data_IF_326730175078
#
_entry.id   IF_326730175078
#
_cell.length_a   1.000
_cell.length_b   1.000
_cell.length_c   1.000
_cell.angle_alpha   90.00
_cell.angle_beta   90.00
_cell.angle_gamma   90.00
#
_symmetry.space_group_name_H-M   'P 1'
#
loop_
_entity.id
_entity.type
_entity.pdbx_description
1 polymer ?
#
# COMPACT_ATOMS: atom_id res chain seq x y z
N UNK A 1 -16.80 38.30 6.41
CA UNK A 1 -15.69 38.54 5.06
C UNK A 1 -14.93 36.45 5.06
N UNK A 2 -14.48 36.15 4.40
CA UNK A 2 -14.51 34.69 4.14
C UNK A 2 -12.91 34.67 4.19
N UNK A 3 -13.18 33.14 5.02
CA UNK A 3 -11.55 32.25 4.67
C UNK A 3 -11.62 31.33 5.58
N UNK A 4 -12.62 30.53 5.29
CA UNK A 4 -12.01 28.92 5.74
C UNK A 4 -11.41 28.51 5.04
N UNK A 5 -10.14 28.15 5.21
CA UNK A 5 -8.92 27.07 4.89
C UNK A 5 -9.71 25.89 5.36
N UNK A 6 -10.36 25.44 3.84
CA UNK A 6 -10.41 23.71 3.93
C UNK A 6 -9.20 22.58 3.60
N UNK A 7 -8.58 22.80 5.33
CA UNK A 7 -7.15 21.80 5.27
C UNK A 7 -7.90 20.33 4.58
N UNK A 8 -7.39 20.55 3.29
CA UNK A 8 -7.54 18.81 2.64
C UNK A 8 -6.87 18.02 3.90
N UNK A 9 -7.79 17.45 4.81
CA UNK A 9 -7.12 16.49 5.43
C UNK A 9 -7.11 15.41 4.17
N UNK A 10 -6.42 14.73 4.31
CA UNK A 10 -5.82 13.76 3.47
C UNK A 10 -5.93 12.20 4.28
N UNK A 11 -7.91 12.03 4.42
CA UNK A 11 -8.63 11.31 5.47
C UNK A 11 -8.33 9.80 4.50
N UNK A 12 -7.53 9.36 5.59
CA UNK A 12 -7.20 7.77 5.08
C UNK A 12 -6.25 7.02 4.55
N UNK A 13 -5.22 8.01 4.35
CA UNK A 13 -3.66 7.08 3.63
C UNK A 13 -3.36 6.66 5.28
N UNK A 14 -3.35 5.57 5.86
CA UNK A 14 -2.81 4.24 6.17
C UNK A 14 -1.27 4.57 6.13
N UNK A 15 -0.19 5.18 6.55
CA UNK A 15 0.99 5.72 6.28
C UNK A 15 1.89 4.79 5.65
N UNK A 16 1.31 4.18 4.20
CA UNK A 16 2.26 3.39 3.15
C UNK A 16 3.63 4.15 3.22
N UNK A 17 4.79 3.19 3.66
CA UNK A 17 5.96 3.63 3.86
C UNK A 17 6.19 3.89 1.99
N UNK A 18 7.34 4.90 1.78
CA UNK A 18 7.82 5.09 0.92
C UNK A 18 8.38 4.11 -0.25
N UNK A 19 8.53 3.30 -0.10
CA UNK A 19 9.02 1.87 -0.54
C UNK A 19 7.56 0.98 -1.20
N UNK A 20 6.65 0.91 -0.47
CA UNK A 20 5.41 0.74 -0.98
C UNK A 20 4.82 1.80 -1.93
N UNK A 21 4.87 2.82 -1.15
CA UNK A 21 4.47 3.46 -2.62
C UNK A 21 4.94 3.83 -3.77
N UNK A 22 6.05 3.77 -3.76
CA UNK A 22 6.88 3.50 -5.35
C UNK A 22 6.65 2.32 -6.10
N UNK A 23 6.44 1.06 -5.20
CA UNK A 23 6.19 -0.20 -6.14
C UNK A 23 4.84 0.07 -6.22
N UNK A 24 4.19 0.41 -5.74
CA UNK A 24 2.34 0.32 -5.87
C UNK A 24 2.05 1.37 -6.98
N UNK A 25 2.60 2.52 -7.43
CA UNK A 25 2.73 3.41 -8.50
C UNK A 25 3.72 2.47 -9.91
N UNK A 26 5.01 1.71 -9.75
CA UNK A 26 5.34 1.01 -10.70
C UNK A 26 4.04 -0.20 -11.53
N UNK A 27 3.97 -0.98 -10.18
CA UNK A 27 2.28 -1.67 -10.73
C UNK A 27 1.25 -1.18 -11.41
N UNK A 28 0.95 0.12 -11.18
CA UNK A 28 0.07 0.69 -11.77
C UNK A 28 0.19 0.92 -13.06
N UNK A 29 1.68 1.58 -13.34
CA UNK A 29 1.75 1.95 -14.77
C UNK A 29 1.62 0.72 -15.68
N UNK A 30 2.32 -0.29 -15.03
CA UNK A 30 2.48 -1.70 -15.70
C UNK A 30 1.18 -2.93 -16.26
N UNK A 31 0.14 -2.71 -15.01
CA UNK A 31 -0.77 -3.07 -15.26
C UNK A 31 -2.20 -2.33 -15.85
N UNK A 32 -2.12 -1.29 -15.46
CA UNK A 32 -2.95 0.03 -16.04
C UNK A 32 -3.70 -0.09 -14.67
N UNK A 33 -3.47 0.30 -13.77
CA UNK A 33 -3.72 0.24 -12.47
C UNK A 33 -4.14 1.53 -12.27
N UNK A 34 -4.98 2.03 -11.28
CA UNK A 34 -5.12 3.09 -9.95
C UNK A 34 -3.72 3.08 -8.57
N UNK A 35 -2.86 3.87 -8.70
CA UNK A 35 -2.10 3.76 -7.15
C UNK A 35 -2.71 3.07 -6.15
N UNK A 36 -4.12 3.26 -5.98
CA UNK A 36 -4.85 2.50 -4.42
C UNK A 36 -4.99 1.12 -5.00
N UNK A 37 -5.68 1.02 -5.63
CA UNK A 37 -6.16 -0.46 -6.64
C UNK A 37 -4.28 -1.08 -6.52
N UNK A 38 -3.50 -0.65 -6.76
CA UNK A 38 -2.19 -1.42 -6.74
C UNK A 38 -1.86 -1.55 -5.22
N UNK A 39 -1.99 -0.54 -4.11
CA UNK A 39 -2.19 -0.90 -2.92
C UNK A 39 -2.69 -1.76 -2.35
N UNK A 40 -4.13 -1.65 -2.62
CA UNK A 40 -4.92 -2.56 -2.30
C UNK A 40 -4.36 -4.53 -2.60
N UNK A 41 -4.15 -4.91 -3.64
CA UNK A 41 -3.53 -5.78 -4.10
C UNK A 41 -2.15 -6.21 -3.72
N UNK A 42 -1.19 -5.77 -3.14
CA UNK A 42 -0.20 -5.78 -2.56
C UNK A 42 -0.33 -6.15 -1.12
N UNK A 43 -1.45 -5.46 -0.36
CA UNK A 43 -2.14 -6.06 0.72
C UNK A 43 -2.22 -7.11 1.19
N UNK A 44 -3.22 -6.98 -0.12
CA UNK A 44 -4.19 -8.82 0.01
C UNK A 44 -3.31 -9.80 -0.26
N UNK A 45 -2.08 -9.66 -1.57
CA UNK A 45 -0.86 -10.47 -1.88
C UNK A 45 -0.69 -10.60 0.03
N UNK A 46 0.28 -9.75 0.44
CA UNK A 46 1.23 -9.57 1.72
C UNK A 46 -0.23 -11.10 2.67
N UNK A 47 -1.16 -10.68 2.47
CA UNK A 47 -2.28 -11.73 3.82
C UNK A 47 -2.13 -12.95 3.46
N UNK A 48 -1.93 -13.20 2.01
CA UNK A 48 -2.79 -14.68 1.42
C UNK A 48 -1.02 -15.12 0.94
N UNK A 49 -0.09 -14.70 1.26
CA UNK A 49 1.65 -15.53 1.16
C UNK A 49 1.57 -15.55 2.93
N UNK A 50 1.14 -14.93 3.82
CA UNK A 50 0.64 -15.47 5.45
C UNK A 50 0.48 -16.70 5.21
N UNK A 51 -1.08 -17.09 4.26
CA UNK A 51 -1.38 -17.98 4.69
C UNK A 51 -1.01 -19.39 3.74
N UNK A 52 -0.24 -18.98 2.60
CA UNK A 52 -0.13 -20.33 1.88
C UNK A 52 1.20 -20.44 1.52
N UNK A 53 1.98 -20.04 2.33
CA UNK A 53 3.69 -20.17 2.27
C UNK A 53 4.66 -20.28 3.71
N UNK A 54 4.41 -21.23 4.49
CA UNK A 54 5.35 -21.37 5.84
C UNK A 54 6.28 -20.39 5.68
N UNK A 55 6.56 -18.98 6.02
CA UNK A 55 7.78 -18.39 6.20
C UNK A 55 9.27 -18.93 6.22
N UNK A 56 9.96 -19.62 5.51
CA UNK A 56 10.79 -20.39 5.68
C UNK A 56 12.41 -19.60 5.93
N UNK A 57 12.31 -18.84 6.84
CA UNK A 57 13.62 -18.56 7.40
C UNK A 57 13.05 -18.43 8.97
N UNK A 58 13.93 -20.07 9.46
CA UNK A 58 14.78 -20.45 10.95
C UNK A 58 15.28 -18.77 11.41
N UNK A 59 14.69 -19.01 12.65
CA UNK A 59 15.46 -18.29 13.48
C UNK A 59 15.11 -19.20 14.89
N UNK A 60 16.63 -19.74 14.85
CA UNK A 60 16.79 -20.34 15.95
C UNK A 60 16.98 -19.76 17.32
N UNK A 61 16.72 -19.72 18.79
CA UNK A 61 17.13 -20.05 19.95
C UNK A 61 15.88 -20.50 20.55
#
# INVERSE_FOLDING_TARGET
>A
MAKKKSKLEPSGISAVSAAEAYEATYFARKCGLTRDEALKIMREAQGWVSTTMPSGTKQKN
#
